data_IF_511788841747
#
_entry.id   IF_511788841747
#
_cell.length_a   1.000
_cell.length_b   1.000
_cell.length_c   1.000
_cell.angle_alpha   90.00
_cell.angle_beta   90.00
_cell.angle_gamma   90.00
#
_symmetry.space_group_name_H-M   'P 1'
#
loop_
_entity.id
_entity.type
_entity.pdbx_description
1 polymer ?
#
# COMPACT_ATOMS: atom_id res chain seq x y z
N UNK A 1 2.40 15.19 3.20
CA UNK A 1 3.46 14.33 3.72
C UNK A 1 4.48 13.91 2.88
N UNK A 2 5.19 14.16 2.98
CA UNK A 2 6.49 13.64 2.09
C UNK A 2 6.83 12.21 2.14
N UNK A 3 6.44 11.66 1.19
CA UNK A 3 7.24 9.79 0.98
C UNK A 3 8.46 9.94 0.20
N UNK A 4 9.66 10.14 1.86
CA UNK A 4 10.96 9.68 1.72
C UNK A 4 10.95 8.06 1.42
N UNK A 5 11.33 7.50 0.04
CA UNK A 5 11.75 6.21 -0.25
C UNK A 5 13.29 5.99 0.28
N UNK A 6 13.40 4.92 0.48
CA UNK A 6 15.01 4.36 1.02
C UNK A 6 15.82 4.21 -0.15
N UNK A 7 16.38 4.53 -0.09
CA UNK A 7 17.73 4.27 -1.57
C UNK A 7 17.57 2.53 -0.88
N UNK A 8 18.44 1.97 -1.67
CA UNK A 8 18.47 0.51 -1.19
C UNK A 8 19.73 0.27 0.09
N UNK A 9 19.20 -0.79 0.72
CA UNK A 9 20.28 -0.97 1.69
C UNK A 9 21.29 -1.49 1.18
N UNK A 10 22.80 -1.11 1.29
CA UNK A 10 23.82 -1.90 1.28
C UNK A 10 23.36 -2.86 2.47
N UNK A 11 23.09 -4.01 2.10
CA UNK A 11 23.30 -5.15 3.43
C UNK A 11 24.54 -6.33 2.37
N UNK A 12 25.71 -5.69 2.85
CA UNK A 12 26.63 -6.39 3.08
C UNK A 12 27.19 -8.12 4.08
N UNK A 13 26.10 -8.50 3.98
CA UNK A 13 26.06 -9.57 4.51
C UNK A 13 26.56 -11.18 4.18
N UNK A 14 27.12 -10.63 3.12
CA UNK A 14 27.84 -12.09 2.31
C UNK A 14 26.55 -12.86 2.34
N UNK A 15 25.46 -13.12 2.74
CA UNK A 15 24.65 -14.38 2.48
C UNK A 15 24.08 -14.77 0.92
N UNK A 16 24.68 -15.78 0.87
CA UNK A 16 24.12 -16.18 -0.68
C UNK A 16 22.78 -16.85 -0.71
N UNK A 17 21.77 -15.79 -1.33
CA UNK A 17 20.29 -16.08 -1.29
C UNK A 17 20.29 -17.33 -1.97
N UNK A 18 19.59 -18.15 -1.94
CA UNK A 18 19.19 -19.51 -2.55
C UNK A 18 18.43 -19.52 -4.08
N UNK A 19 19.05 -20.10 -4.80
CA UNK A 19 18.13 -19.71 -6.20
C UNK A 19 17.21 -20.70 -5.87
N UNK A 20 15.98 -19.73 -6.00
CA UNK A 20 14.47 -19.97 -6.22
C UNK A 20 13.72 -19.92 -7.53
N UNK A 21 13.48 -21.03 -8.09
CA UNK A 21 12.32 -20.96 -9.28
C UNK A 21 11.02 -20.90 -9.10
N UNK A 22 10.65 -19.53 -9.58
CA UNK A 22 9.55 -19.01 -10.35
C UNK A 22 10.37 -17.63 -11.04
N UNK A 23 9.08 -17.29 -12.30
CA UNK A 23 9.23 -16.68 -13.37
C UNK A 23 11.44 -16.52 -13.36
N UNK A 24 11.21 -16.33 -14.87
CA UNK A 24 12.56 -16.69 -15.27
C UNK A 24 13.56 -14.98 -14.72
N UNK A 25 13.52 -14.59 -13.63
CA UNK A 25 14.50 -14.05 -13.15
C UNK A 25 15.95 -14.24 -13.17
N UNK A 26 16.34 -15.54 -14.01
CA UNK A 26 17.68 -15.59 -14.36
C UNK A 26 17.87 -15.12 -15.38
N UNK A 27 17.24 -14.55 -16.20
CA UNK A 27 16.99 -13.73 -17.22
C UNK A 27 17.48 -12.15 -16.92
N UNK A 28 18.62 -11.81 -17.34
CA UNK A 28 19.11 -10.38 -17.85
C UNK A 28 17.60 -9.45 -18.26
N UNK A 29 16.66 -9.91 -19.03
CA UNK A 29 16.48 -9.33 -20.05
C UNK A 29 14.80 -9.86 -19.66
N UNK A 30 13.71 -8.51 -19.65
CA UNK A 30 12.32 -8.48 -19.76
C UNK A 30 11.88 -8.18 -20.82
N UNK A 31 10.29 -8.67 -21.49
CA UNK A 31 9.69 -8.08 -22.05
C UNK A 31 8.74 -6.57 -21.71
N UNK A 32 8.74 -6.05 -21.80
CA UNK A 32 7.80 -4.68 -22.07
C UNK A 32 6.37 -4.63 -23.48
N UNK A 33 5.96 -3.55 -23.19
CA UNK A 33 4.48 -3.61 -24.19
C UNK A 33 5.38 -3.25 -25.71
N UNK A 34 4.54 -3.99 -26.98
CA UNK A 34 5.48 -4.73 -27.99
C UNK A 34 6.19 -5.42 -28.06
N UNK A 35 6.58 -6.40 -26.67
CA UNK A 35 7.32 -7.64 -27.24
C UNK A 35 8.51 -6.96 -27.09
N UNK A 36 8.76 -5.64 -26.49
CA UNK A 36 10.54 -5.02 -26.66
C UNK A 36 10.81 -5.58 -25.89
N UNK A 37 12.50 -6.05 -25.58
CA UNK A 37 12.96 -6.69 -24.77
C UNK A 37 14.03 -5.60 -23.92
N UNK A 38 14.37 -5.53 -22.48
CA UNK A 38 14.85 -4.54 -21.67
C UNK A 38 15.44 -5.32 -20.80
N UNK A 39 16.75 -4.51 -20.36
CA UNK A 39 17.00 -5.24 -19.18
C UNK A 39 16.77 -4.81 -17.64
N UNK A 40 16.53 -6.01 -16.89
CA UNK A 40 16.08 -6.03 -15.81
C UNK A 40 16.67 -4.92 -14.64
N UNK A 41 18.27 -4.61 -14.72
CA UNK A 41 18.17 -3.51 -14.26
C UNK A 41 18.04 -1.95 -14.75
N UNK A 42 17.04 -1.61 -16.13
CA UNK A 42 16.96 -0.82 -16.38
C UNK A 42 15.15 -0.80 -15.98
N UNK A 43 14.55 0.66 -15.60
CA UNK A 43 13.09 0.83 -15.80
C UNK A 43 12.73 2.59 -16.83
N UNK A 44 11.58 2.42 -17.39
CA UNK A 44 11.33 3.18 -18.37
C UNK A 44 10.44 4.65 -17.07
N UNK A 45 10.98 5.59 -17.34
CA UNK A 45 10.61 6.55 -16.82
C UNK A 45 10.53 7.92 -17.23
N UNK A 46 10.35 9.32 -17.27
CA UNK A 46 9.55 10.66 -17.50
C UNK A 46 8.54 10.33 -18.50
N UNK A 47 7.26 10.19 -18.04
CA UNK A 47 5.90 10.01 -18.44
C UNK A 47 5.61 11.08 -19.32
N UNK A 48 5.47 10.84 -20.31
CA UNK A 48 4.75 12.09 -21.70
C UNK A 48 3.45 12.46 -21.31
N UNK A 49 2.67 11.15 -20.65
CA UNK A 49 1.35 12.08 -19.87
C UNK A 49 0.08 11.53 -20.77
N UNK A 50 0.11 10.36 -21.98
CA UNK A 50 -0.71 10.40 -22.81
C UNK A 50 -1.64 8.76 -22.85
N UNK A 51 -0.69 7.64 -22.19
CA UNK A 51 -2.07 6.37 -21.96
C UNK A 51 -1.60 6.42 -20.88
N UNK A 52 -1.99 6.54 -19.61
CA UNK A 52 -2.32 5.90 -18.25
C UNK A 52 -3.67 6.90 -17.88
N UNK A 53 -4.78 6.19 -17.60
CA UNK A 53 -5.57 7.09 -17.17
C UNK A 53 -5.87 7.80 -16.37
N UNK A 54 -6.60 8.78 -16.23
CA UNK A 54 -7.20 9.35 -14.93
C UNK A 54 -8.25 8.63 -14.85
N UNK A 55 -8.90 7.82 -13.57
CA UNK A 55 -10.24 6.69 -13.44
C UNK A 55 -10.99 7.79 -12.61
N UNK A 56 -12.26 8.68 -12.59
CA UNK A 56 -12.27 9.91 -11.48
C UNK A 56 -12.91 9.00 -10.02
N UNK A 57 -12.44 10.27 -9.11
CA UNK A 57 -12.79 8.88 -7.84
C UNK A 57 -14.84 9.75 -7.95
N UNK A 58 -15.72 8.98 -6.99
CA UNK A 58 -16.83 9.31 -6.44
C UNK A 58 -16.83 10.84 -6.41
N UNK A 59 -17.73 11.60 -7.12
CA UNK A 59 -17.94 13.13 -7.07
C UNK A 59 -19.16 13.32 -6.10
N UNK A 60 -18.94 12.65 -5.07
CA UNK A 60 -20.03 13.00 -3.76
C UNK A 60 -19.05 13.48 -2.53
N UNK A 61 -19.71 14.38 -2.88
CA UNK A 61 -19.08 15.71 -1.66
C UNK A 61 -19.95 15.67 -0.38
N UNK A 62 -19.15 15.72 0.44
CA UNK A 62 -19.87 15.48 2.09
C UNK A 62 -18.91 16.62 2.49
N UNK A 63 -19.47 17.20 3.84
CA UNK A 63 -18.79 18.17 4.90
C UNK A 63 -18.32 17.56 5.87
N UNK A 64 -17.34 17.91 6.63
CA UNK A 64 -16.84 17.65 7.88
C UNK A 64 -17.92 17.57 8.99
N UNK A 65 -18.10 16.75 9.92
CA UNK A 65 -18.69 16.90 11.38
C UNK A 65 -18.19 17.42 12.05
N UNK A 66 -16.65 17.25 11.96
CA UNK A 66 -15.80 18.08 13.01
C UNK A 66 -14.90 18.93 12.33
N UNK A 67 -15.27 20.38 12.86
CA UNK A 67 -14.47 21.47 11.88
C UNK A 67 -13.17 21.50 12.43
N UNK A 68 -12.99 20.65 13.47
CA UNK A 68 -11.30 20.70 14.19
C UNK A 68 -10.65 19.90 13.78
N UNK A 69 -9.88 19.82 14.41
CA UNK A 69 -8.51 18.27 14.62
C UNK A 69 -8.72 17.27 15.43
N UNK A 70 -7.86 16.26 15.12
CA UNK A 70 -7.77 15.26 16.10
C UNK A 70 -7.82 15.60 17.65
N UNK A 71 -6.77 16.38 17.75
CA UNK A 71 -6.79 17.39 19.32
C UNK A 71 -7.58 17.76 19.76
N UNK A 72 -8.80 17.90 18.98
CA UNK A 72 -10.17 18.63 19.66
C UNK A 72 -10.79 17.21 19.83
N UNK A 73 -10.68 16.35 19.05
CA UNK A 73 -11.90 14.96 19.26
C UNK A 73 -11.26 14.72 20.51
N UNK A 74 -9.63 14.57 20.73
CA UNK A 74 -9.36 13.68 21.76
C UNK A 74 -9.48 14.84 23.49
N UNK A 75 -9.42 15.92 23.18
CA UNK A 75 -9.81 16.94 24.02
C UNK A 75 -11.43 16.77 24.58
N UNK A 76 -12.38 16.70 23.64
CA UNK A 76 -13.53 16.38 23.95
C UNK A 76 -14.23 15.08 24.71
N UNK A 77 -13.10 14.43 23.87
CA UNK A 77 -13.46 12.68 23.92
C UNK A 77 -12.03 12.04 24.25
N UNK A 78 -11.72 11.70 25.78
CA UNK A 78 -10.63 11.55 26.29
C UNK A 78 -10.77 9.80 26.06
N UNK A 79 -11.46 9.77 26.28
CA UNK A 79 -12.05 7.96 26.06
C UNK A 79 -11.52 7.35 24.59
N UNK A 80 -11.62 8.16 23.60
CA UNK A 80 -11.25 7.92 22.29
C UNK A 80 -9.40 8.19 22.17
N UNK A 81 -8.55 8.50 23.16
CA UNK A 81 -7.12 8.69 22.08
C UNK A 81 -6.43 7.42 22.24
N UNK A 82 -6.97 6.33 23.00
CA UNK A 82 -6.40 4.68 22.56
C UNK A 82 -6.29 5.19 20.37
N UNK A 83 -7.24 5.41 19.55
CA UNK A 83 -8.03 4.99 18.42
C UNK A 83 -7.50 6.21 17.73
N UNK A 84 -7.20 7.26 18.15
CA UNK A 84 -7.33 8.60 17.58
C UNK A 84 -5.30 8.26 17.04
N UNK A 85 -4.49 7.69 17.84
CA UNK A 85 -2.56 8.25 17.63
C UNK A 85 -2.37 6.96 17.30
N UNK A 86 -1.00 7.37 16.37
CA UNK A 86 -0.27 5.68 15.85
C UNK A 86 0.57 6.00 17.12
N UNK A 87 1.28 4.88 17.91
CA UNK A 87 2.71 4.67 18.39
C UNK A 87 4.11 4.64 17.07
N UNK A 88 5.16 5.68 17.25
CA UNK A 88 6.02 6.27 16.28
C UNK A 88 7.40 6.22 16.82
N UNK A 89 8.30 6.07 16.48
CA UNK A 89 9.31 6.50 16.66
C UNK A 89 9.88 7.80 15.91
N UNK A 90 10.24 9.18 16.24
CA UNK A 90 10.76 9.87 15.37
C UNK A 90 11.77 9.76 15.18
N UNK A 91 12.21 9.48 13.98
CA UNK A 91 13.63 9.29 13.76
C UNK A 91 14.94 10.55 13.91
N UNK A 92 15.78 10.58 14.76
CA UNK A 92 16.64 11.71 15.04
C UNK A 92 17.31 12.58 14.21
N UNK A 93 18.05 11.74 13.06
CA UNK A 93 18.13 12.07 11.75
C UNK A 93 17.41 12.63 10.86
N UNK A 94 16.79 12.29 10.14
CA UNK A 94 15.83 13.18 9.56
C UNK A 94 13.89 13.28 9.70
N UNK A 95 14.06 12.92 10.91
CA UNK A 95 12.60 13.68 11.75
C UNK A 95 11.41 12.77 11.10
N UNK A 96 11.58 11.56 10.16
CA UNK A 96 10.40 10.84 9.87
C UNK A 96 9.99 10.17 11.41
N UNK A 97 8.56 9.63 10.73
CA UNK A 97 8.01 9.10 12.06
C UNK A 97 8.03 7.52 11.60
N UNK A 98 8.81 6.84 12.14
CA UNK A 98 9.04 5.33 12.31
C UNK A 98 8.07 4.65 13.02
N UNK A 99 7.57 3.35 12.55
CA UNK A 99 6.58 2.52 13.49
C UNK A 99 7.15 2.47 14.74
N UNK A 100 6.98 2.26 16.03
CA UNK A 100 7.16 1.73 17.38
C UNK A 100 8.14 0.76 17.63
N UNK A 101 7.91 -0.50 17.07
CA UNK A 101 8.68 -1.64 16.41
C UNK A 101 10.06 -1.48 16.00
N UNK A 102 9.84 -0.51 14.95
CA UNK A 102 11.58 -0.34 14.16
C UNK A 102 12.63 -0.38 15.35
N UNK A 103 13.30 -1.00 14.87
CA UNK A 103 15.11 -0.68 15.93
C UNK A 103 15.92 0.05 14.54
N UNK A 104 15.40 0.52 13.17
CA UNK A 104 16.01 1.47 12.21
C UNK A 104 15.61 2.23 11.74
N UNK A 105 15.60 3.28 11.22
CA UNK A 105 14.88 3.95 10.43
C UNK A 105 14.88 3.71 9.07
N UNK A 106 13.58 3.40 8.34
CA UNK A 106 13.20 3.08 6.89
C UNK A 106 13.61 4.18 6.28
N UNK A 107 14.17 5.42 6.53
CA UNK A 107 14.76 6.08 5.16
C UNK A 107 16.04 6.59 5.00
N UNK A 108 16.91 6.56 6.49
CA UNK A 108 18.15 7.11 6.77
C UNK A 108 19.00 6.06 7.22
N UNK A 109 18.56 4.78 7.61
CA UNK A 109 19.65 4.00 8.79
C UNK A 109 19.43 4.45 10.07
N UNK A 110 19.32 5.30 10.15
CA UNK A 110 20.31 5.16 11.59
C UNK A 110 18.92 4.52 12.91
N UNK A 111 19.51 4.14 13.74
CA UNK A 111 19.25 3.14 14.86
C UNK A 111 17.64 4.42 15.41
N UNK A 112 17.22 3.63 15.80
CA UNK A 112 15.62 3.50 16.72
C UNK A 112 15.60 3.13 18.18
N UNK A 113 16.60 2.44 18.58
CA UNK A 113 16.61 1.75 20.10
C UNK A 113 16.44 2.94 20.75
N UNK A 114 17.01 3.57 21.11
CA UNK A 114 16.77 4.46 22.13
C UNK A 114 15.69 5.83 22.03
N UNK A 115 14.92 5.57 21.01
CA UNK A 115 14.23 6.76 20.50
C UNK A 115 13.11 6.56 21.60
N UNK A 116 12.65 7.64 22.01
CA UNK A 116 11.02 7.16 22.98
C UNK A 116 10.07 7.20 21.65
N UNK A 117 8.89 6.29 22.30
CA UNK A 117 7.68 6.33 21.54
C UNK A 117 7.37 7.89 21.91
N UNK A 118 6.39 8.00 20.49
CA UNK A 118 6.02 9.55 20.69
C UNK A 118 4.47 9.06 19.72
N UNK A 119 3.54 9.78 19.77
CA UNK A 119 2.50 9.72 19.25
C UNK A 119 1.97 10.64 17.34
N UNK A 120 1.66 10.22 16.60
CA UNK A 120 1.08 10.80 15.51
C UNK A 120 -0.34 10.55 15.22
N UNK A 121 -1.01 11.04 14.26
CA UNK A 121 -2.23 11.21 14.06
C UNK A 121 -2.60 9.50 13.58
N UNK A 122 -3.54 9.29 13.56
CA UNK A 122 -4.72 8.07 13.03
C UNK A 122 -5.84 8.63 12.04
N UNK A 123 -4.53 9.11 10.62
CA UNK A 123 -5.53 9.35 9.72
C UNK A 123 -6.95 8.82 9.23
N UNK A 124 -6.97 7.39 9.11
CA UNK A 124 -8.33 6.70 9.16
C UNK A 124 -9.15 6.49 10.16
N UNK A 125 -8.89 6.49 11.54
CA UNK A 125 -9.85 7.31 12.54
C UNK A 125 -10.39 8.31 12.35
N UNK A 126 -9.70 8.96 11.81
CA UNK A 126 -10.02 10.71 11.97
C UNK A 126 -11.14 10.40 10.70
N UNK A 127 -10.82 10.32 9.35
CA UNK A 127 -11.22 10.50 8.29
C UNK A 127 -12.64 9.76 8.98
N UNK A 128 -12.58 8.38 9.55
CA UNK A 128 -14.10 7.89 9.79
C UNK A 128 -15.00 8.53 10.45
N UNK A 129 -14.34 9.55 11.66
CA UNK A 129 -15.27 10.32 12.34
C UNK A 129 -15.80 12.12 11.50
N UNK A 130 -15.37 11.91 10.52
CA UNK A 130 -15.67 13.21 9.93
C UNK A 130 -14.46 14.15 10.63
N UNK A 131 -13.19 14.02 10.83
CA UNK A 131 -12.41 15.15 11.25
C UNK A 131 -12.27 15.86 9.98
N UNK A 132 -12.20 17.09 10.21
CA UNK A 132 -12.21 18.22 8.58
C UNK A 132 -10.17 18.45 8.57
N UNK A 133 -9.26 18.26 10.04
CA UNK A 133 -7.69 18.37 9.26
C UNK A 133 -7.22 17.91 10.94
N UNK A 134 -5.89 17.67 9.46
CA UNK A 134 -4.98 17.35 10.72
C UNK A 134 -4.38 18.75 11.46
N UNK A 135 -3.68 18.36 13.11
CA UNK A 135 -3.37 19.28 13.59
C UNK A 135 -2.30 20.35 12.58
N UNK A 136 -1.49 19.66 11.61
CA UNK A 136 -0.76 21.17 10.77
C UNK A 136 -1.69 21.30 9.59
N UNK A 137 -3.01 21.86 9.64
CA UNK A 137 -4.13 21.94 8.76
C UNK A 137 -3.94 21.52 7.41
N UNK A 138 -3.64 20.39 7.42
CA UNK A 138 -4.12 19.38 5.92
C UNK A 138 -5.43 19.03 6.07
N UNK A 139 -6.19 19.25 5.26
CA UNK A 139 -7.60 18.79 5.26
C UNK A 139 -7.41 17.26 5.09
N UNK A 140 -8.54 16.81 5.91
CA UNK A 140 -8.13 15.34 5.86
C UNK A 140 -9.54 14.61 4.49
N UNK A 141 -9.81 15.11 3.72
CA UNK A 141 -10.03 14.93 2.77
C UNK A 141 -9.90 13.72 1.81
N UNK A 142 -10.37 12.70 1.74
CA UNK A 142 -9.58 11.67 1.15
C UNK A 142 -10.16 11.01 -0.13
N UNK A 143 -9.17 10.69 -1.31
CA UNK A 143 -10.00 9.93 -2.23
C UNK A 143 -11.16 8.34 -2.40
N UNK A 144 -11.97 8.69 -1.91
CA UNK A 144 -13.15 7.52 -1.60
C UNK A 144 -13.50 6.89 -2.83
N UNK A 145 -13.69 5.60 -2.93
CA UNK A 145 -14.12 4.87 -3.77
C UNK A 145 -14.98 3.91 -3.86
N UNK A 146 -15.22 3.47 -2.61
CA UNK A 146 -16.39 2.73 -1.42
C UNK A 146 -16.80 3.09 -0.06
N UNK A 147 -17.73 3.17 -0.38
CA UNK A 147 -18.52 3.19 1.04
C UNK A 147 -19.91 2.58 1.18
N UNK A 148 -19.72 1.34 1.83
CA UNK A 148 -20.52 0.60 2.32
C UNK A 148 -20.99 0.85 3.84
N UNK A 149 -21.96 0.13 4.82
CA UNK A 149 -21.97 0.10 6.12
C UNK A 149 -21.33 -0.02 6.91
N UNK A 150 -20.02 -1.61 6.50
CA UNK A 150 -19.46 -1.75 6.47
C UNK A 150 -17.84 -1.88 5.92
N UNK A 151 -17.79 -1.26 5.47
CA UNK A 151 -16.21 -1.07 4.66
C UNK A 151 -16.36 0.23 3.90
N UNK A 152 -15.37 1.17 4.17
CA UNK A 152 -14.44 2.27 3.08
C UNK A 152 -13.65 1.77 2.55
N UNK A 153 -13.66 1.71 1.65
CA UNK A 153 -12.45 2.15 0.29
C UNK A 153 -12.30 3.24 -0.41
N UNK A 154 -10.49 3.54 0.06
CA UNK A 154 -9.95 4.49 -0.38
C UNK A 154 -9.00 4.24 -1.47
N UNK A 155 -8.02 5.02 -2.46
CA UNK A 155 -7.36 5.51 -2.82
C UNK A 155 -6.01 5.35 -2.24
N UNK A 156 -5.16 4.61 -2.12
CA UNK A 156 -4.15 4.72 -1.27
C UNK A 156 -2.88 6.07 -1.85
N UNK A 157 -2.47 6.66 -0.89
CA UNK A 157 -1.78 7.62 -0.91
C UNK A 157 -0.59 7.56 -1.75
N UNK A 158 0.20 6.11 -1.74
CA UNK A 158 1.31 5.96 -1.82
C UNK A 158 1.07 4.50 -3.19
N UNK A 159 0.36 5.10 -3.88
CA UNK A 159 -0.70 4.04 -4.78
C UNK A 159 0.97 3.56 -5.72
N UNK A 160 0.87 2.09 -5.69
CA UNK A 160 2.37 1.17 -6.77
C UNK A 160 1.57 1.17 -8.23
N UNK A 161 0.55 0.87 -8.75
CA UNK A 161 -0.50 0.98 -9.58
C UNK A 161 -1.34 2.28 -9.81
N UNK A 162 -1.92 2.39 -10.89
CA UNK A 162 -3.03 3.16 -11.05
C UNK A 162 -4.39 3.02 -10.33
N UNK A 163 -4.47 1.56 -9.96
CA UNK A 163 -5.77 0.95 -9.07
C UNK A 163 -5.23 0.02 -7.29
N UNK A 164 -4.45 0.78 -6.55
CA UNK A 164 -4.39 0.69 -5.41
C UNK A 164 -5.34 0.78 -4.02
N UNK A 165 -6.18 0.09 -3.12
CA UNK A 165 -6.31 0.57 -2.81
C UNK A 165 -6.71 0.14 -1.28
N UNK A 166 -7.22 1.20 -0.15
CA UNK A 166 -6.88 0.32 1.07
C UNK A 166 -8.66 0.21 1.30
N UNK A 167 -9.09 -0.73 2.05
CA UNK A 167 -10.07 -1.20 2.59
C UNK A 167 -9.84 -1.29 4.18
N UNK A 168 -11.11 -0.52 4.63
CA UNK A 168 -10.87 -0.44 6.01
C UNK A 168 -12.09 -0.87 6.69
N UNK A 169 -12.75 -1.68 8.01
CA UNK A 169 -13.72 -1.94 8.28
C UNK A 169 -14.31 -0.61 9.32
N UNK A 170 -15.42 -0.07 8.91
CA UNK A 170 -16.42 0.87 9.80
C UNK A 170 -16.53 0.18 11.15
N UNK A 171 -17.14 -0.51 10.86
CA UNK A 171 -18.16 -0.39 12.67
C UNK A 171 -16.87 -0.89 13.65
N UNK A 172 -15.75 -1.49 13.79
CA UNK A 172 -15.23 -1.85 14.57
C UNK A 172 -13.56 -1.60 14.67
N UNK A 173 -12.69 -1.03 15.46
CA UNK A 173 -11.42 -0.80 15.98
C UNK A 173 -10.49 -2.09 16.15
N UNK A 174 -10.00 -2.20 15.34
CA UNK A 174 -8.72 -3.35 15.37
C UNK A 174 -7.50 -2.64 14.79
N UNK A 175 -6.60 -2.55 15.12
CA UNK A 175 -5.36 -2.02 14.86
C UNK A 175 -4.50 -2.86 13.93
N UNK A 176 -4.31 -3.64 13.81
CA UNK A 176 -3.58 -4.31 12.49
C UNK A 176 -3.87 -5.72 12.36
N UNK A 177 -3.70 -6.59 11.72
CA UNK A 177 -3.80 -8.12 11.41
C UNK A 177 -4.03 -8.63 12.58
N UNK A 178 -2.95 -9.00 13.05
CA UNK A 178 -3.08 -9.91 14.40
C UNK A 178 -4.29 -9.94 15.04
N UNK A 179 -4.82 -8.54 15.38
CA UNK A 179 -6.35 -9.12 16.37
C UNK A 179 -7.38 -9.57 15.12
N UNK A 180 -6.95 -9.71 14.61
CA UNK A 180 -7.85 -10.94 13.18
C UNK A 180 -8.13 -12.25 13.89
N UNK A 181 -6.37 -12.82 14.99
CA UNK A 181 -6.62 -13.94 15.37
C UNK A 181 -7.67 -14.00 16.90
N UNK A 182 -8.09 -13.03 17.59
CA UNK A 182 -8.82 -13.06 18.09
C UNK A 182 -10.11 -13.67 18.24
N UNK A 183 -10.42 -13.83 17.25
CA UNK A 183 -12.36 -13.84 16.68
C UNK A 183 -11.95 -14.74 15.25
N UNK A 184 -11.43 -15.90 14.46
CA UNK A 184 -10.83 -16.22 13.75
C UNK A 184 -12.07 -16.49 12.50
N UNK A 185 -13.55 -17.62 12.97
CA UNK A 185 -14.70 -17.15 12.32
C UNK A 185 -15.36 -15.77 11.98
N UNK A 186 -15.67 -14.69 12.91
CA UNK A 186 -15.76 -13.46 12.38
C UNK A 186 -14.22 -12.20 11.56
N UNK A 187 -13.40 -12.99 12.05
CA UNK A 187 -12.24 -11.95 10.80
C UNK A 187 -12.50 -13.24 9.58
N UNK A 188 -12.86 -14.36 9.32
CA UNK A 188 -12.95 -14.27 8.14
C UNK A 188 -14.18 -14.02 6.77
N UNK A 189 -15.49 -13.64 7.97
CA UNK A 189 -16.28 -13.11 7.25
C UNK A 189 -15.96 -11.59 6.87
N UNK A 190 -15.24 -11.27 8.25
CA UNK A 190 -14.86 -9.56 7.52
C UNK A 190 -14.29 -9.51 6.23
N UNK A 191 -13.26 -10.47 6.57
CA UNK A 191 -12.06 -10.28 5.22
C UNK A 191 -12.89 -10.75 3.68
N UNK A 192 -14.04 -11.58 3.69
CA UNK A 192 -14.74 -12.14 2.45
C UNK A 192 -15.75 -11.00 2.09
N UNK A 193 -15.99 -10.35 3.16
CA UNK A 193 -16.75 -8.82 3.11
C UNK A 193 -15.74 -7.63 2.35
N UNK A 194 -14.66 -7.50 3.03
CA UNK A 194 -14.17 -6.36 2.68
C UNK A 194 -13.20 -6.78 1.26
N UNK A 195 -13.05 -7.91 0.89
CA UNK A 195 -12.49 -8.26 -0.58
C UNK A 195 -13.75 -7.89 -1.72
N UNK A 196 -14.54 -8.84 -1.31
CA UNK A 196 -16.15 -8.65 -2.20
C UNK A 196 -16.29 -7.20 -2.75
N UNK A 197 -16.15 -6.19 -1.61
CA UNK A 197 -16.64 -4.68 -1.69
C UNK A 197 -15.35 -3.76 -2.13
N UNK A 198 -13.73 -4.56 -1.86
CA UNK A 198 -12.98 -4.34 -2.66
C UNK A 198 -12.60 -4.71 -4.37
N UNK A 199 -13.46 -5.80 -4.71
CA UNK A 199 -13.51 -6.04 -6.08
C UNK A 199 -14.56 -5.43 -7.06
N UNK A 200 -15.56 -4.63 -6.18
CA UNK A 200 -16.80 -4.01 -6.44
C UNK A 200 -15.85 -2.70 -6.48
N UNK A 201 -15.50 -1.96 -5.88
CA UNK A 201 -14.18 -1.00 -6.21
C UNK A 201 -13.39 -0.81 -7.33
N UNK A 202 -12.79 -2.13 -7.65
CA UNK A 202 -11.68 -2.74 -8.87
C UNK A 202 -12.66 -2.48 -10.10
N UNK A 203 -14.23 -2.86 -10.03
CA UNK A 203 -14.69 -2.53 -11.59
C UNK A 203 -15.19 -0.99 -11.78
N UNK A 204 -15.00 0.07 -11.02
CA UNK A 204 -14.73 1.54 -11.69
C UNK A 204 -13.45 1.51 -12.73
N UNK A 205 -12.52 1.10 -12.55
CA UNK A 205 -11.27 1.14 -13.39
C UNK A 205 -11.64 -0.18 -14.09
N UNK A 206 -11.67 -1.49 -14.31
CA UNK A 206 -11.54 -2.15 -15.34
C UNK A 206 -13.06 -1.54 -16.39
N UNK A 207 -13.86 -1.08 -16.02
CA UNK A 207 -14.85 -0.38 -17.12
C UNK A 207 -14.35 0.63 -17.89
N UNK A 208 -13.05 1.42 -17.18
CA UNK A 208 -12.57 2.57 -18.18
C UNK A 208 -11.95 2.12 -19.26
N UNK A 209 -11.86 2.35 -20.20
CA UNK A 209 -11.37 2.07 -21.63
C UNK A 209 -10.16 2.53 -21.63
N UNK A 210 -10.00 3.70 -20.93
CA UNK A 210 -8.13 3.88 -21.06
C UNK A 210 -7.35 3.10 -19.73
N UNK A 211 -8.09 2.78 -18.98
CA UNK A 211 -7.70 1.74 -17.92
C UNK A 211 -7.28 0.27 -18.28
N UNK A 212 -7.74 -0.06 -19.28
CA UNK A 212 -7.88 -1.33 -19.85
C UNK A 212 -6.48 -1.33 -20.88
N UNK A 213 -6.58 -0.23 -21.88
CA UNK A 213 -5.84 -0.08 -22.37
C UNK A 213 -4.42 -0.05 -22.05
N UNK A 214 -3.30 -0.13 -20.59
CA UNK A 214 -2.53 -0.12 -19.91
C UNK A 214 -2.13 -1.55 -19.09
N UNK A 215 -3.51 -2.40 -19.65
CA UNK A 215 -3.65 -3.70 -19.58
C UNK A 215 -3.24 -4.55 -20.84
N UNK A 216 -2.55 -5.58 -20.73
CA UNK A 216 -1.86 -6.21 -21.81
C UNK A 216 -3.76 -6.95 -22.53
N UNK A 217 -3.71 -7.08 -24.00
CA UNK A 217 -5.15 -7.63 -24.39
C UNK A 217 -5.51 -8.71 -24.00
N UNK A 218 -6.69 -9.01 -24.07
CA UNK A 218 -6.72 -10.88 -23.49
C UNK A 218 -7.18 -11.05 -22.17
N UNK A 219 -7.07 -10.15 -21.24
CA UNK A 219 -7.20 -10.62 -19.89
C UNK A 219 -8.47 -10.49 -19.58
N UNK A 220 -9.44 -11.07 -19.31
CA UNK A 220 -11.13 -10.98 -18.71
C UNK A 220 -10.75 -10.45 -17.18
N UNK A 221 -12.18 -9.75 -16.74
CA UNK A 221 -11.85 -9.25 -15.24
C UNK A 221 -11.50 -10.37 -14.33
N UNK A 222 -11.80 -11.73 -14.51
CA UNK A 222 -11.71 -13.03 -13.38
C UNK A 222 -10.08 -13.31 -13.46
N UNK A 223 -9.62 -13.25 -14.86
CA UNK A 223 -8.19 -13.41 -15.22
C UNK A 223 -7.26 -12.21 -14.27
N UNK A 224 -7.98 -10.94 -14.50
CA UNK A 224 -7.09 -9.87 -13.82
C UNK A 224 -7.40 -10.13 -12.37
N UNK A 225 -8.36 -10.37 -11.92
CA UNK A 225 -8.25 -11.12 -10.10
C UNK A 225 -7.50 -11.71 -9.67
N UNK A 226 -7.30 -12.70 -10.45
CA UNK A 226 -6.40 -13.69 -10.12
C UNK A 226 -4.71 -13.05 -9.67
N UNK A 227 -4.55 -11.70 -10.54
CA UNK A 227 -3.44 -11.17 -9.76
C UNK A 227 -3.55 -9.88 -9.36
N UNK A 228 -4.58 -9.86 -8.47
CA UNK A 228 -4.63 -9.03 -7.52
C UNK A 228 -3.21 -9.22 -6.55
N UNK A 229 -2.76 -8.50 -6.20
CA UNK A 229 -1.21 -8.12 -5.37
C UNK A 229 -2.16 -7.71 -3.50
N UNK A 230 -2.51 -8.49 -2.86
CA UNK A 230 -3.31 -8.78 -1.50
C UNK A 230 -2.41 -9.04 0.04
N UNK A 231 -2.34 -7.54 0.81
CA UNK A 231 -1.73 -8.31 1.89
C UNK A 231 -1.56 -7.09 2.85
N UNK A 232 -1.93 -7.14 4.23
CA UNK A 232 -1.71 -6.68 5.22
C UNK A 232 0.07 -5.91 5.74
N UNK A 233 0.38 -4.77 5.91
CA UNK A 233 1.49 -4.62 6.85
C UNK A 233 1.59 -4.03 8.33
N UNK A 234 2.49 -4.97 8.50
CA UNK A 234 3.00 -5.18 10.17
C UNK A 234 4.39 -4.38 10.16
N UNK A 235 4.47 -3.81 11.45
CA UNK A 235 3.47 -2.23 11.86
C UNK A 235 2.72 -1.88 11.32
N UNK A 236 1.51 -1.55 11.03
CA UNK A 236 1.02 -0.45 10.08
C UNK A 236 1.18 0.60 10.21
N UNK A 237 0.90 1.12 9.36
CA UNK A 237 1.45 3.36 9.37
C UNK A 237 0.27 3.56 9.81
N UNK A 238 -0.99 3.07 9.63
CA UNK A 238 -2.21 3.42 10.94
C UNK A 238 -2.93 2.27 11.54
N UNK A 239 -2.81 2.64 12.78
CA UNK A 239 -3.51 1.80 13.62
C UNK A 239 -4.85 1.66 13.08
N UNK A 240 -5.55 1.26 12.18
CA UNK A 240 -6.70 0.99 11.48
C UNK A 240 -6.62 -0.02 11.17
N UNK A 241 -7.23 -1.60 10.74
CA UNK A 241 -7.06 -2.71 9.82
C UNK A 241 -7.32 -2.06 8.62
N UNK A 242 -6.12 -2.14 7.78
CA UNK A 242 -6.49 -2.14 6.09
C UNK A 242 -5.98 -3.18 5.29
N UNK A 243 -6.67 -3.48 4.49
CA UNK A 243 -5.85 -4.81 3.71
C UNK A 243 -5.62 -3.65 2.22
N UNK A 244 -4.32 -3.77 2.44
CA UNK A 244 -3.58 -3.04 0.97
C UNK A 244 -4.29 -4.07 -0.58
N UNK A 245 -4.49 -3.16 -0.81
CA UNK A 245 -5.31 -4.46 -2.65
C UNK A 245 -4.76 -3.13 -3.83
N UNK A 246 -3.82 -4.14 -4.37
CA UNK A 246 -2.88 -3.46 -5.27
C UNK A 246 -3.58 -4.19 -6.80
N UNK A 247 -4.01 -4.01 -7.74
CA UNK A 247 -4.35 -4.36 -8.98
C UNK A 247 -3.25 -4.28 -9.90
N UNK A 248 -2.56 -5.43 -10.14
CA UNK A 248 -1.25 -5.54 -11.48
C UNK A 248 -1.88 -4.74 -12.71
N UNK A 249 -0.83 -3.90 -13.21
CA UNK A 249 0.90 -4.31 -13.05
C UNK A 249 1.34 -3.09 -12.11
N UNK A 250 2.16 -3.13 -11.28
CA UNK A 250 2.94 -2.15 -10.90
C UNK A 250 3.17 -1.11 -12.06
N UNK A 251 3.59 0.37 -12.00
CA UNK A 251 4.31 1.36 -12.45
C UNK A 251 5.52 0.66 -12.82
N UNK A 252 6.56 1.12 -13.73
CA UNK A 252 7.56 0.49 -14.00
C UNK A 252 8.32 0.64 -13.29
N UNK A 253 8.74 2.11 -12.21
CA UNK A 253 9.54 2.17 -11.59
C UNK A 253 9.10 1.33 -10.28
N UNK A 254 8.16 1.31 -9.99
CA UNK A 254 7.52 0.19 -8.20
C UNK A 254 7.85 -1.22 -8.93
N UNK A 255 8.02 -1.74 -9.90
CA UNK A 255 8.03 -3.13 -10.28
C UNK A 255 9.17 -2.99 -10.16
N UNK A 256 10.16 -2.42 -10.80
CA UNK A 256 12.23 -2.36 -10.57
C UNK A 256 12.33 -2.36 -8.97
N UNK A 257 11.72 -1.36 -8.21
CA UNK A 257 11.57 -1.14 -7.13
C UNK A 257 11.40 -2.52 -6.24
N UNK A 258 10.00 -3.50 -6.59
CA UNK A 258 9.96 -4.84 -6.10
C UNK A 258 10.71 -5.49 -6.80
N UNK A 259 11.31 -5.83 -7.91
CA UNK A 259 12.61 -6.95 -8.03
C UNK A 259 13.64 -6.64 -6.93
N UNK A 260 13.95 -5.68 -6.59
CA UNK A 260 15.19 -5.16 -5.99
C UNK A 260 15.13 -5.36 -4.40
N UNK A 261 13.52 -5.76 -3.93
CA UNK A 261 12.68 -6.65 -2.67
C UNK A 261 13.01 -4.93 -1.94
N UNK A 262 12.19 -3.81 -2.86
CA UNK A 262 12.53 -2.41 -2.01
C UNK A 262 10.86 -2.50 -1.75
N UNK A 263 9.82 -3.28 -2.00
CA UNK A 263 8.70 -3.71 -2.04
C UNK A 263 8.11 -5.03 -0.64
N UNK A 264 7.13 -5.01 -0.54
CA UNK A 264 7.11 -6.39 0.29
C UNK A 264 7.84 -6.93 0.56
N UNK A 265 8.18 -6.13 1.93
CA UNK A 265 9.46 -6.69 2.68
C UNK A 265 8.88 -8.19 3.74
N UNK A 266 9.75 -9.23 3.42
CA UNK A 266 9.49 -10.44 4.31
C UNK A 266 9.60 -10.02 5.93
N UNK A 267 8.76 -10.20 6.89
CA UNK A 267 8.36 -9.84 8.24
C UNK A 267 7.62 -8.66 7.83
N UNK A 268 7.29 -7.86 7.23
CA UNK A 268 6.65 -6.52 7.17
C UNK A 268 5.20 -6.69 6.43
N UNK A 269 5.03 -7.57 5.10
CA UNK A 269 4.34 -8.24 4.15
C UNK A 269 3.31 -9.04 4.88
N UNK A 270 2.47 -9.33 4.87
CA UNK A 270 1.77 -10.46 5.53
C UNK A 270 0.31 -10.95 4.69
N UNK A 271 0.94 -11.81 3.40
CA UNK A 271 -0.50 -11.89 2.28
C UNK A 271 -1.54 -12.35 2.92
N UNK A 272 -2.28 -11.52 2.26
CA UNK A 272 -3.86 -12.35 2.66
C UNK A 272 -4.30 -13.45 2.88
N UNK A 273 -3.46 -14.65 2.17
CA UNK A 273 -4.07 -15.74 1.39
C UNK A 273 -2.88 -16.50 2.80
N UNK A 274 -1.98 -15.92 3.47
CA UNK A 274 -1.23 -16.48 4.63
C UNK A 274 -2.41 -16.30 5.82
N UNK A 275 -2.65 -15.27 5.93
CA UNK A 275 -3.52 -14.80 7.11
C UNK A 275 -4.68 -15.83 7.41
N UNK A 276 -5.59 -15.74 6.10
CA UNK A 276 -6.68 -16.12 5.83
C UNK A 276 -6.11 -17.71 6.12
N UNK A 277 -5.33 -18.45 5.55
CA UNK A 277 -5.02 -19.78 6.02
C UNK A 277 -4.52 -20.05 7.79
N UNK A 278 -3.74 -19.41 8.52
CA UNK A 278 -4.01 -19.22 9.92
C UNK A 278 -5.30 -19.42 10.72
N UNK A 279 -6.49 -18.31 10.24
CA UNK A 279 -7.68 -18.10 10.42
C UNK A 279 -8.40 -19.73 10.23
N UNK A 280 -8.06 -19.97 8.98
CA UNK A 280 -8.81 -21.35 8.95
C UNK A 280 -8.94 -22.36 9.41
N UNK A 281 -7.75 -22.74 10.50
CA UNK A 281 -7.19 -23.33 11.85
C UNK A 281 -8.27 -23.15 12.52
N UNK A 282 -9.23 -22.26 12.68
CA UNK A 282 -10.16 -21.67 13.70
C UNK A 282 -9.73 -22.08 15.23
N UNK A 283 -8.81 -21.57 15.34
CA UNK A 283 -8.68 -21.19 17.03
C UNK A 283 -7.60 -19.91 17.22
N UNK A 284 -8.54 -19.49 18.24
CA UNK A 284 -8.41 -18.24 19.05
C UNK A 284 -6.78 -18.07 19.23
N UNK A 285 -5.89 -17.20 18.95
CA UNK A 285 -5.05 -16.66 19.32
C UNK A 285 -5.20 -15.26 20.56
N UNK A 286 -4.27 -15.10 21.56
CA UNK A 286 -4.52 -14.28 22.50
C UNK A 286 -3.57 -13.26 22.14
N UNK A 287 -4.08 -12.27 21.54
CA UNK A 287 -3.17 -11.17 21.03
C UNK A 287 -3.26 -9.48 21.97
N UNK A 288 -1.87 -9.25 22.33
CA UNK A 288 -2.08 -8.15 23.05
C UNK A 288 -1.28 -6.89 21.95
N UNK A 289 -1.25 -5.69 22.55
CA UNK A 289 -0.72 -4.34 21.34
C UNK A 289 0.87 -5.27 21.55
N UNK A 290 1.10 -5.53 22.76
CA UNK A 290 3.14 -5.47 22.43
C UNK A 290 3.43 -6.99 21.85
N UNK A 291 2.57 -7.91 21.63
CA UNK A 291 2.58 -9.05 21.41
C UNK A 291 3.68 -9.61 20.01
N UNK A 292 4.67 -9.95 20.42
CA UNK A 292 5.78 -9.52 19.06
C UNK A 292 5.28 -10.80 17.58
N UNK A 293 5.58 -10.03 16.60
CA UNK A 293 5.01 -11.06 15.07
C UNK A 293 5.32 -11.81 15.00
N UNK A 294 6.86 -12.39 15.45
CA UNK A 294 7.48 -12.99 15.43
C UNK A 294 7.29 -14.69 16.15
N UNK A 295 6.27 -14.13 17.84
CA UNK A 295 5.57 -15.14 18.63
C UNK A 295 4.12 -16.04 17.47
N UNK A 296 3.68 -14.98 16.35
CA UNK A 296 2.39 -15.56 16.08
C UNK A 296 3.17 -16.44 14.76
N UNK A 297 4.16 -16.14 13.69
CA UNK A 297 4.71 -16.79 13.07
C UNK A 297 5.26 -18.12 13.59
N UNK A 298 6.17 -17.77 14.33
CA UNK A 298 6.43 -19.16 15.26
C UNK A 298 5.42 -19.98 15.31
N UNK A 299 4.01 -19.57 16.24
CA UNK A 299 3.04 -20.74 16.30
C UNK A 299 2.48 -21.21 15.37
N UNK A 300 2.68 -20.29 14.06
CA UNK A 300 1.25 -20.88 13.09
C UNK A 300 2.51 -21.89 11.72
N UNK A 301 4.00 -21.77 12.07
CA UNK A 301 4.52 -22.54 11.27
C UNK A 301 4.26 -23.67 12.22
N UNK A 302 4.66 -23.85 13.13
CA UNK A 302 4.61 -24.96 13.86
C UNK A 302 3.32 -25.93 14.19
N UNK A 303 2.34 -25.04 13.40
CA UNK A 303 0.93 -25.99 12.67
C UNK A 303 1.13 -26.04 11.80
N UNK A 304 1.76 -26.23 10.61
CA UNK A 304 2.32 -26.41 9.00
C UNK A 304 1.67 -25.04 8.20
N UNK A 305 1.37 -24.11 8.35
CA UNK A 305 1.53 -22.59 8.01
C UNK A 305 2.25 -21.53 8.12
N UNK A 306 3.69 -21.83 7.02
CA UNK A 306 4.88 -21.73 6.78
C UNK A 306 4.66 -20.44 6.69
N UNK A 307 4.95 -19.06 7.61
CA UNK A 307 4.85 -17.76 6.76
C UNK A 307 5.97 -17.16 5.60
N UNK A 308 7.31 -17.89 5.71
CA UNK A 308 8.15 -17.72 4.99
C UNK A 308 7.96 -18.45 3.50
N UNK A 309 7.59 -19.89 3.73
CA UNK A 309 6.91 -19.99 2.25
C UNK A 309 5.20 -19.37 1.50
N UNK A 310 4.60 -18.68 2.31
CA UNK A 310 3.51 -17.97 1.93
C UNK A 310 4.15 -16.69 1.43
N UNK A 311 4.93 -16.22 1.91
CA UNK A 311 5.58 -15.19 1.88
C UNK A 311 6.29 -14.82 0.27
N UNK A 312 7.12 -15.76 0.28
CA UNK A 312 7.66 -15.89 -1.34
C UNK A 312 6.90 -16.42 -2.00
N UNK A 313 5.47 -17.39 -1.88
CA UNK A 313 5.19 -17.54 -2.74
C UNK A 313 4.39 -15.82 -3.58
N UNK A 314 3.82 -15.63 -2.66
CA UNK A 314 3.39 -14.19 -2.72
C UNK A 314 4.29 -13.18 -3.39
N UNK A 315 5.19 -12.95 -2.98
CA UNK A 315 6.00 -12.16 -3.18
C UNK A 315 6.44 -12.56 -5.31
N UNK A 316 6.92 -13.83 -5.09
CA UNK A 316 7.04 -14.39 -6.44
C UNK A 316 5.83 -14.20 -7.88
N UNK A 317 4.77 -14.09 -6.96
CA UNK A 317 3.36 -13.98 -8.13
C UNK A 317 2.97 -12.61 -7.89
N UNK A 318 3.66 -12.00 -6.74
CA UNK A 318 3.16 -10.16 -7.44
C UNK A 318 4.28 -10.01 -8.71
N UNK A 319 5.48 -10.58 -8.79
CA UNK A 319 6.66 -9.92 -9.55
C UNK A 319 5.69 -10.67 -11.05
N UNK A 320 5.23 -11.41 -11.07
CA UNK A 320 4.32 -12.65 -11.82
C UNK A 320 3.72 -11.52 -12.80
N UNK A 321 2.54 -11.75 -11.94
CA UNK A 321 1.78 -10.82 -11.89
C UNK A 321 1.42 -9.07 -13.04
N UNK A 322 2.51 -8.90 -12.21
CA UNK A 322 3.23 -7.88 -12.95
C UNK A 322 3.95 -8.17 -14.97
N UNK A 323 4.28 -8.55 -14.82
CA UNK A 323 4.84 -9.51 -16.03
C UNK A 323 3.61 -9.58 -16.92
N UNK A 324 2.93 -10.47 -16.09
CA UNK A 324 1.31 -10.42 -17.34
C UNK A 324 1.08 -9.75 -17.58
N UNK A 325 0.35 -8.74 -16.65
CA UNK A 325 -0.35 -7.85 -16.87
C UNK A 325 0.04 -6.30 -17.60
N UNK A 326 1.48 -6.34 -18.04
CA UNK A 326 1.86 -5.32 -17.59
C UNK A 326 1.99 -4.59 -19.63
N UNK A 327 1.42 -3.32 -20.13
CA UNK A 327 1.54 -3.16 -21.39
C UNK A 327 1.97 -1.37 -21.53
N UNK A 328 3.46 -1.54 -20.79
CA UNK A 328 4.32 -0.53 -21.07
C UNK A 328 4.61 -0.30 -21.99
N UNK A 329 3.68 0.57 -22.74
CA UNK A 329 4.57 1.43 -24.35
C UNK A 329 5.86 1.71 -24.11
N UNK A 330 7.24 1.92 -24.59
CA UNK A 330 8.40 2.69 -24.57
C UNK A 330 8.36 3.53 -25.14
N UNK A 331 6.88 4.68 -26.19
CA UNK A 331 6.83 5.64 -26.48
C UNK A 331 6.04 6.02 -25.60
N UNK A 332 5.29 6.22 -24.37
CA UNK A 332 4.89 6.95 -23.32
C UNK A 332 6.05 7.47 -22.52
N UNK A 333 7.34 6.83 -22.98
CA UNK A 333 8.64 7.18 -21.52
C UNK A 333 9.64 7.88 -22.58
N UNK A 334 10.15 8.71 -22.01
CA UNK A 334 11.06 9.83 -22.34
C UNK A 334 12.73 9.39 -22.05
N UNK A 335 13.08 8.47 -20.69
CA UNK A 335 14.20 8.20 -20.07
C UNK A 335 14.05 6.53 -19.84
N UNK A 336 15.54 6.04 -19.80
CA UNK A 336 15.52 4.93 -19.08
C UNK A 336 15.99 5.12 -17.77
N UNK A 337 16.48 4.57 -16.91
CA UNK A 337 17.12 4.67 -15.65
C UNK A 337 17.53 3.00 -15.33
N UNK A 338 19.19 3.26 -15.31
CA UNK A 338 19.68 1.95 -15.30
C UNK A 338 21.19 2.55 -13.90
N UNK A 339 20.98 1.84 -12.73
CA UNK A 339 21.93 2.42 -11.50
C UNK A 339 22.05 3.43 -11.36
N UNK A 340 20.88 3.73 -11.04
CA UNK A 340 20.77 5.24 -10.76
C UNK A 340 21.19 6.28 -11.53
N UNK A 341 21.41 5.89 -13.11
CA UNK A 341 21.50 6.89 -14.26
C UNK A 341 20.55 7.11 -15.08
N UNK A 342 20.14 8.67 -15.32
CA UNK A 342 19.24 8.72 -16.26
C UNK A 342 19.76 8.60 -18.15
N UNK A 343 19.26 8.15 -18.40
CA UNK A 343 19.59 7.84 -19.69
C UNK A 343 18.70 8.53 -21.33
N UNK A 344 18.62 8.81 -22.32
CA UNK A 344 17.74 8.62 -23.40
C UNK A 344 18.28 6.97 -23.65
N UNK A 345 17.36 6.81 -24.75
CA UNK A 345 16.88 4.98 -25.56
C UNK A 345 16.21 5.77 -26.39
N UNK A 346 16.72 4.63 -27.53
CA UNK A 346 16.11 4.28 -28.33
C UNK A 346 15.76 2.57 -28.29
N UNK A 347 14.44 2.25 -29.20
CA UNK A 347 14.40 0.77 -29.47
C UNK A 347 15.07 0.37 -30.71
N UNK A 348 15.88 -0.34 -30.78
CA UNK A 348 16.31 -0.90 -31.80
C UNK A 348 16.58 -2.99 -32.01
N UNK A 349 16.22 -3.24 -33.36
CA UNK A 349 16.00 -4.65 -33.06
C UNK A 349 15.09 -5.07 -32.02
N UNK A 350 13.54 -4.47 -31.95
CA UNK A 350 12.90 -4.78 -30.63
C UNK A 350 13.95 -4.97 -29.24
N UNK A 351 14.81 -3.86 -29.05
CA UNK A 351 15.54 -4.43 -27.50
C UNK A 351 15.66 -2.85 -27.50
N UNK A 352 15.54 -2.22 -26.28
CA UNK A 352 15.51 -0.53 -25.96
C UNK A 352 17.38 -0.97 -25.68
N UNK A 353 17.95 0.07 -26.08
CA UNK A 353 19.45 0.55 -26.43
C UNK A 353 19.97 1.73 -25.40
N UNK A 354 20.45 2.21 -25.02
CA UNK A 354 20.92 3.30 -24.06
C UNK A 354 21.59 4.15 -24.91
N UNK A 355 21.35 5.32 -24.73
CA UNK A 355 21.76 6.52 -25.92
C UNK A 355 22.77 7.84 -24.41
N UNK A 356 22.30 8.62 -25.13
CA UNK A 356 23.50 9.41 -23.94
C UNK A 356 22.87 9.56 -22.36
N UNK A 357 23.84 9.66 -21.52
CA UNK A 357 23.55 9.86 -19.88
C UNK A 357 23.28 11.43 -19.99
N UNK A 358 22.27 11.54 -19.52
CA UNK A 358 22.35 12.99 -18.32
C UNK A 358 22.27 13.36 -17.04
N UNK A 359 23.83 13.52 -16.78
CA UNK A 359 24.71 13.99 -15.68
C UNK A 359 23.71 14.83 -14.80
N UNK A 360 22.86 16.17 -15.71
CA UNK A 360 22.04 16.97 -14.47
C UNK A 360 20.58 16.29 -14.34
N UNK A 361 20.31 15.24 -14.75
CA UNK A 361 18.81 14.59 -14.14
C UNK A 361 19.19 14.01 -12.99
N UNK A 362 18.31 13.92 -11.59
CA UNK A 362 18.47 13.37 -11.14
C UNK A 362 16.94 12.55 -10.99
N UNK A 363 17.17 11.23 -11.19
CA UNK A 363 16.42 10.27 -11.26
C UNK A 363 15.12 10.13 -10.10
N UNK A 364 15.28 11.06 -9.08
CA UNK A 364 14.10 11.33 -7.48
C UNK A 364 13.12 11.78 -8.31
N UNK A 365 13.78 12.80 -9.09
CA UNK A 365 12.97 14.31 -9.58
C UNK A 365 11.95 13.25 -10.61
N UNK A 366 12.45 13.06 -11.79
CA UNK A 366 11.34 12.15 -12.79
C UNK A 366 10.59 11.31 -11.81
N UNK A 367 11.10 10.58 -10.99
CA UNK A 367 10.10 9.98 -10.29
C UNK A 367 9.02 10.05 -9.33
N UNK A 368 9.54 11.39 -8.81
CA UNK A 368 8.22 12.31 -8.65
C UNK A 368 7.19 12.58 -9.40
N UNK A 369 7.78 12.98 -10.08
CA UNK A 369 6.42 13.45 -11.54
C UNK A 369 5.72 12.51 -12.12
N UNK A 370 6.26 11.22 -12.20
CA UNK A 370 6.00 9.90 -12.63
C UNK A 370 4.78 9.23 -11.78
N UNK A 371 5.43 9.38 -10.53
CA UNK A 371 4.17 9.24 -9.43
C UNK A 371 3.27 9.68 -9.35
N UNK A 372 3.33 11.15 -9.32
CA UNK A 372 2.01 12.22 -9.59
C UNK A 372 1.16 11.88 -10.80
N UNK A 373 2.25 11.69 -12.08
CA UNK A 373 1.41 11.53 -13.39
C UNK A 373 0.62 9.97 -13.28
N UNK A 374 1.00 9.19 -12.92
CA UNK A 374 0.82 7.87 -12.88
C UNK A 374 -0.35 7.44 -12.04
N UNK A 375 -0.56 8.05 -10.54
CA UNK A 375 -0.92 7.41 -9.95
C UNK A 375 -2.82 8.28 -10.05
N UNK A 376 -3.91 7.69 -9.24
CA UNK A 376 -5.33 8.02 -9.50
C UNK A 376 -5.61 8.93 -8.24
N UNK A 377 -5.08 8.49 -7.05
CA UNK A 377 -5.12 9.49 -5.55
C UNK A 377 -6.18 10.85 -5.84
N UNK A 378 -7.34 10.96 -5.98
CA UNK A 378 -7.42 12.37 -5.76
C UNK A 378 -7.81 12.97 -6.84
N UNK A 379 -8.07 12.03 -7.72
CA UNK A 379 -7.91 12.42 -9.58
C UNK A 379 -9.82 12.77 -9.26
N UNK A 380 -9.84 13.93 -10.53
CA UNK A 380 -9.25 14.96 -10.77
C UNK A 380 -8.85 16.05 -9.81
N UNK A 381 -7.08 16.69 -10.45
CA UNK A 381 -6.79 17.71 -9.37
C UNK A 381 -7.44 18.84 -9.47
N UNK A 382 -7.87 19.50 -8.97
CA UNK A 382 -8.14 20.85 -8.85
C UNK A 382 -6.91 21.89 -8.14
N UNK A 383 -6.64 22.74 -8.88
CA UNK A 383 -5.89 23.80 -8.83
C UNK A 383 -4.35 22.92 -8.53
N UNK A 384 -3.86 21.90 -9.17
CA UNK A 384 -2.98 20.83 -9.36
C UNK A 384 -2.69 20.33 -7.60
N UNK A 385 -3.69 20.26 -7.25
CA UNK A 385 -4.05 19.61 -5.58
C UNK A 385 -4.66 18.12 -5.85
N UNK A 386 -4.72 16.60 -5.37
CA UNK A 386 -5.73 16.00 -5.13
C UNK A 386 -6.89 16.51 -4.45
N UNK A 387 -8.33 15.98 -5.16
CA UNK A 387 -9.56 16.14 -4.32
C UNK A 387 -9.52 15.24 -3.85
N UNK A 388 -10.46 15.53 -3.22
CA UNK A 388 -11.26 14.05 -2.01
C UNK A 388 -12.32 14.61 -1.50
N UNK A 389 -12.95 13.79 -0.59
CA UNK A 389 -14.07 13.91 -0.17
C UNK A 389 -14.01 14.07 1.47
N UNK A 390 -15.13 14.32 2.47
CA UNK A 390 -15.48 13.81 3.85
C UNK A 390 -16.20 12.84 3.61
N UNK A 391 -15.98 11.64 4.91
CA UNK A 391 -16.90 10.46 4.82
C UNK A 391 -18.70 10.92 4.95
N UNK A 392 -18.82 10.13 4.18
CA UNK A 392 -21.05 10.37 4.21
C UNK A 392 -21.60 9.32 5.46
N UNK A 393 -21.85 10.25 6.23
CA UNK A 393 -22.47 9.00 7.68
C UNK A 393 -21.17 8.72 9.07
N UNK A 394 -20.65 10.11 9.08
CA UNK A 394 -19.04 9.65 9.67
C UNK A 394 -19.42 9.07 11.12
N UNK A 395 -18.68 7.94 11.69
CA UNK A 395 -18.85 7.85 13.08
C UNK A 395 -19.04 8.82 14.30
N UNK A 396 -19.81 8.61 15.30
CA UNK A 396 -19.88 9.70 16.54
C UNK A 396 -18.19 9.34 17.26
N UNK A 397 -17.49 10.35 17.75
CA UNK A 397 -16.42 10.49 18.40
C UNK A 397 -16.48 9.23 19.71
N UNK A 398 -16.50 7.95 19.86
CA UNK A 398 -17.58 7.16 20.95
C UNK A 398 -16.78 5.94 20.92
N UNK A 399 -16.52 5.08 21.72
CA UNK A 399 -16.72 3.87 22.13
C UNK A 399 -17.94 2.77 22.06
N UNK A 400 -17.77 2.03 21.71
CA UNK A 400 -19.44 1.57 21.43
C UNK A 400 -20.27 1.75 20.42
N UNK A 401 -21.45 1.00 20.36
CA UNK A 401 -23.06 0.85 19.64
C UNK A 401 -23.65 1.55 20.41
N UNK A 402 -24.85 2.63 19.45
CA UNK A 402 -24.86 2.26 18.27
C UNK A 402 -23.67 3.36 17.69
N UNK A 403 -23.18 3.61 16.94
CA UNK A 403 -22.99 4.89 15.70
C UNK A 403 -21.16 5.38 16.38
N UNK A 404 -20.37 4.32 17.33
CA UNK A 404 -19.46 4.60 17.60
C UNK A 404 -18.61 3.52 17.11
N UNK A 405 -17.18 3.16 17.70
CA UNK A 405 -16.44 1.99 17.20
C UNK A 405 -17.05 1.00 17.93
N UNK A 406 -17.27 -0.40 17.47
CA UNK A 406 -18.26 -1.01 18.24
C UNK A 406 -16.70 -2.43 18.56
N UNK A 407 -16.95 -2.79 19.67
CA UNK A 407 -15.98 -3.70 19.86
C UNK A 407 -15.84 -4.72 19.27
N UNK A 408 -14.04 -5.19 19.40
CA UNK A 408 -13.43 -6.19 18.36
C UNK A 408 -12.87 -7.29 19.73
N UNK A 409 -13.32 -8.79 19.16
CA UNK A 409 -12.40 -9.45 20.32
C UNK A 409 -11.31 -9.23 20.62
N UNK A 410 -10.57 -9.28 21.80
CA UNK A 410 -9.52 -8.93 22.45
C UNK A 410 -9.01 -7.52 22.17
N UNK A 411 -9.69 -6.92 21.78
CA UNK A 411 -9.19 -5.31 21.75
C UNK A 411 -9.84 -4.70 22.73
N UNK A 412 -8.61 -4.32 23.90
CA UNK A 412 -9.01 -3.24 24.64
C UNK A 412 -8.46 -1.75 24.72
N UNK A 413 -9.76 -1.39 24.73
CA UNK A 413 -9.84 0.02 24.40
C UNK A 413 -10.22 1.01 25.87
N UNK A 414 -9.64 0.71 27.03
CA UNK A 414 -9.80 0.91 28.35
C UNK A 414 -8.51 1.31 29.01
#
# INVERSE_FOLDING_TARGET
MGAFFCGPRCDDTGVVQPSFGAVDLQSSLMKVGGGVCMSRKMYLAGFKGTSYPTVPMHTDTALATVAGTIDDVAKAHPEMIPVLYNDVKACKGCGKPCAYTMTMCNSCGMSLADVPITKSENVFCAFLMGVAKANKGFPLKISLRRLTEDVLIIDDLLALTPCHFNAIPKKHYIPDWRFLLTSPKQALELLDTMEAELWVATKQFLNSEGYRGILKPGHSDEDIRKHVICSFNFPPSQFQLHIQWIVAPLTPFQHFMAEERNHFHEDRAFPMSYVRKILALSEPYNVKRDTPIEEIVKHFDQKGVVYKDEWNKFYQQSLKSTMELQNWSTDDFQYVVQDGKVHDFEVSNGQVQLKDFFADLDPKVIQDKDKVALQNYGRPYVDGKPTGTYIKAPLMAKLGEPGGFGAWPGVDLK
#
